data_IF_347536249889
#
_entry.id   IF_347536249889
#
_cell.length_a   1.000
_cell.length_b   1.000
_cell.length_c   1.000
_cell.angle_alpha   90.00
_cell.angle_beta   90.00
_cell.angle_gamma   90.00
#
_symmetry.space_group_name_H-M   'P 1'
#
loop_
_entity.id
_entity.type
_entity.pdbx_description
1 polymer ?
#
# COMPACT_ATOMS: atom_id res chain seq x y z
N UNK A 1 -14.32 -12.87 3.45
CA UNK A 1 -13.37 -12.82 3.46
C UNK A 1 -12.47 -13.50 3.94
N UNK A 2 -11.25 -13.82 2.80
CA UNK A 2 -10.59 -15.43 3.37
C UNK A 2 -9.98 -15.14 3.67
N UNK A 3 -9.86 -16.77 4.86
CA UNK A 3 -8.25 -17.13 5.92
C UNK A 3 -7.33 -17.31 5.50
N UNK A 4 -6.39 -17.14 6.02
CA UNK A 4 -4.93 -17.89 6.16
C UNK A 4 -5.15 -19.23 5.50
N UNK A 5 -5.78 -19.94 5.72
CA UNK A 5 -5.75 -21.38 5.12
C UNK A 5 -6.24 -21.43 3.32
N UNK A 6 -7.20 -20.92 3.34
CA UNK A 6 -7.72 -20.64 1.95
C UNK A 6 -6.45 -19.73 1.24
N UNK A 7 -5.55 -18.97 2.24
CA UNK A 7 -4.34 -18.22 0.49
C UNK A 7 -3.72 -19.33 0.73
N UNK A 8 -3.36 -20.54 1.35
CA UNK A 8 -2.76 -21.67 1.39
C UNK A 8 -3.04 -22.51 0.75
N UNK A 9 -3.88 -22.80 0.56
CA UNK A 9 -4.72 -23.75 -0.29
C UNK A 9 -4.96 -23.35 -1.82
N UNK A 10 -4.91 -22.02 -2.28
CA UNK A 10 -4.72 -21.14 -3.10
C UNK A 10 -3.25 -21.31 -4.22
N UNK A 11 -2.28 -20.81 -3.42
CA UNK A 11 -1.10 -21.02 -3.34
C UNK A 11 -0.68 -22.57 -3.88
N UNK A 12 -0.60 -23.22 -2.88
CA UNK A 12 -0.63 -24.91 -3.52
C UNK A 12 -0.95 -24.96 -4.86
N UNK A 13 -2.16 -24.86 -4.89
CA UNK A 13 -3.18 -25.33 -6.58
C UNK A 13 -2.08 -24.44 -7.14
N UNK A 14 -1.65 -23.30 -7.30
CA UNK A 14 -1.09 -22.73 -8.08
C UNK A 14 -0.01 -23.12 -8.67
N UNK A 15 1.08 -23.24 -7.28
CA UNK A 15 2.15 -24.51 -7.51
C UNK A 15 1.86 -25.95 -8.09
N UNK A 16 1.18 -26.75 -8.01
CA UNK A 16 1.00 -27.86 -8.28
C UNK A 16 0.39 -27.95 -9.62
N UNK A 17 -0.14 -26.55 -9.84
CA UNK A 17 -0.26 -26.05 -12.17
C UNK A 17 1.01 -26.19 -12.31
N UNK A 18 2.19 -25.22 -11.76
CA UNK A 18 3.26 -24.59 -12.28
C UNK A 18 4.02 -26.07 -12.93
N UNK A 19 3.98 -26.83 -11.53
CA UNK A 19 4.45 -28.24 -11.66
C UNK A 19 3.88 -29.04 -12.61
N UNK A 20 2.96 -29.30 -12.59
CA UNK A 20 2.64 -29.93 -14.29
C UNK A 20 2.84 -29.37 -15.54
N UNK A 21 3.14 -27.87 -15.52
CA UNK A 21 3.56 -27.39 -17.03
C UNK A 21 4.79 -27.91 -17.30
N UNK A 22 5.82 -27.89 -16.63
CA UNK A 22 7.13 -28.40 -16.26
C UNK A 22 7.16 -29.54 -16.45
N UNK A 23 6.62 -30.71 -15.98
CA UNK A 23 6.26 -31.96 -16.18
C UNK A 23 5.35 -32.59 -17.74
N UNK A 24 5.10 -31.49 -18.08
CA UNK A 24 4.94 -31.57 -19.52
C UNK A 24 5.71 -31.18 -20.26
N UNK A 25 6.92 -30.05 -20.16
CA UNK A 25 7.59 -29.53 -21.27
C UNK A 25 8.76 -30.59 -20.65
N UNK A 26 9.15 -31.44 -19.55
CA UNK A 26 10.05 -32.18 -19.84
C UNK A 26 10.00 -33.81 -20.21
N UNK A 27 8.53 -33.57 -20.26
CA UNK A 27 7.83 -35.26 -21.05
C UNK A 27 7.95 -35.37 -22.49
N UNK A 28 7.42 -34.13 -22.83
CA UNK A 28 7.62 -33.60 -24.45
C UNK A 28 9.51 -33.78 -24.61
N UNK A 29 10.25 -33.33 -24.23
CA UNK A 29 11.80 -33.03 -24.30
C UNK A 29 12.46 -34.07 -24.61
N UNK A 30 12.16 -34.93 -23.27
CA UNK A 30 12.55 -36.43 -23.42
C UNK A 30 12.13 -37.88 -23.54
N UNK A 31 11.26 -37.39 -24.54
CA UNK A 31 10.23 -38.27 -25.27
C UNK A 31 10.09 -40.08 -24.94
N UNK A 32 9.38 -40.44 -24.61
CA UNK A 32 9.44 -42.26 -24.40
C UNK A 32 7.95 -42.49 -24.32
N UNK A 33 7.97 -44.48 -24.59
CA UNK A 33 6.39 -44.93 -24.94
C UNK A 33 5.83 -44.97 -24.23
N UNK A 34 5.76 -44.34 -22.80
CA UNK A 34 5.60 -43.78 -22.00
C UNK A 34 4.51 -42.21 -22.37
N UNK A 35 4.96 -41.69 -22.65
CA UNK A 35 4.71 -40.04 -22.35
C UNK A 35 3.36 -39.25 -22.84
N UNK A 36 2.53 -40.33 -23.44
CA UNK A 36 0.91 -39.88 -23.88
C UNK A 36 0.56 -40.17 -22.63
N UNK A 37 0.55 -41.36 -21.63
CA UNK A 37 -0.25 -41.73 -20.60
C UNK A 37 0.28 -40.53 -19.61
N UNK A 38 1.45 -40.09 -19.45
CA UNK A 38 1.31 -39.37 -18.59
C UNK A 38 1.13 -37.65 -18.47
N UNK A 39 1.45 -37.46 -20.14
CA UNK A 39 0.92 -36.16 -20.46
C UNK A 39 -0.61 -36.00 -20.54
N UNK A 40 -1.53 -37.17 -20.69
CA UNK A 40 -2.83 -37.28 -20.42
C UNK A 40 -3.06 -37.13 -19.01
N UNK A 41 -2.67 -37.41 -18.17
CA UNK A 41 -2.25 -37.70 -16.85
C UNK A 41 -1.95 -35.71 -16.14
N UNK A 42 -1.41 -35.25 -16.00
CA UNK A 42 -0.71 -33.75 -16.21
C UNK A 42 -1.94 -32.76 -16.95
N UNK A 43 -2.61 -32.93 -18.11
CA UNK A 43 -3.57 -32.48 -18.67
C UNK A 43 -4.85 -32.30 -17.67
N UNK A 44 -5.11 -33.55 -17.73
CA UNK A 44 -6.17 -33.93 -16.48
C UNK A 44 -6.06 -33.14 -14.81
N UNK A 45 -4.77 -33.46 -14.59
CA UNK A 45 -4.77 -32.79 -13.43
C UNK A 45 -4.61 -31.24 -13.69
N UNK A 46 -4.59 -30.31 -14.16
CA UNK A 46 -4.39 -28.69 -14.74
C UNK A 46 -5.62 -28.62 -14.81
N UNK A 47 -6.55 -29.31 -15.63
CA UNK A 47 -8.19 -29.00 -15.55
C UNK A 47 -9.14 -29.20 -14.36
N UNK A 48 -8.22 -30.54 -13.26
CA UNK A 48 -9.08 -30.08 -11.78
C UNK A 48 -8.88 -28.98 -11.09
N UNK A 49 -7.28 -28.38 -11.53
CA UNK A 49 -6.66 -27.32 -10.67
C UNK A 49 -7.33 -26.05 -11.10
N UNK A 50 -7.88 -25.67 -12.04
CA UNK A 50 -8.52 -25.07 -13.07
C UNK A 50 -9.75 -24.73 -12.52
N UNK A 51 -10.23 -26.34 -12.33
CA UNK A 51 -12.03 -26.34 -11.55
C UNK A 51 -11.86 -25.87 -10.15
N UNK A 52 -10.48 -26.48 -9.86
CA UNK A 52 -10.21 -25.52 -7.82
C UNK A 52 -9.75 -24.38 -7.82
N UNK A 53 -9.36 -23.77 -8.15
CA UNK A 53 -9.13 -22.01 -8.65
C UNK A 53 -10.31 -21.63 -8.82
N UNK A 54 -11.25 -21.89 -9.53
CA UNK A 54 -12.81 -21.24 -9.56
C UNK A 54 -13.48 -21.50 -8.20
N UNK A 55 -13.45 -22.66 -7.79
CA UNK A 55 -14.47 -22.97 -6.66
C UNK A 55 -14.21 -22.11 -5.66
N UNK A 56 -12.66 -21.50 -5.18
CA UNK A 56 -12.01 -20.75 -4.13
C UNK A 56 -12.46 -19.01 -4.55
N UNK A 57 -12.90 -19.26 -5.98
CA UNK A 57 -11.99 -17.64 -6.49
C UNK A 57 -13.57 -16.95 -5.95
N UNK A 58 -14.40 -17.44 -5.25
CA UNK A 58 -15.63 -16.18 -4.59
C UNK A 58 -15.00 -16.35 -3.36
N UNK A 59 -14.47 -16.76 -2.79
CA UNK A 59 -13.59 -16.17 -0.87
C UNK A 59 -13.05 -15.08 -1.29
N UNK A 60 -12.36 -14.79 -2.48
CA UNK A 60 -11.65 -13.83 -2.17
C UNK A 60 -12.76 -12.35 -3.02
N UNK A 61 -13.30 -12.38 -3.24
CA UNK A 61 -13.97 -11.31 -4.11
C UNK A 61 -14.24 -10.07 -3.09
N UNK A 62 -13.80 -10.10 -1.81
CA UNK A 62 -13.77 -8.55 -1.29
C UNK A 62 -12.10 -8.27 -1.37
N UNK A 63 -11.52 -8.92 -1.80
CA UNK A 63 -9.78 -8.20 -2.17
C UNK A 63 -9.44 -7.99 -3.08
N UNK A 64 -9.01 -6.57 -2.69
CA UNK A 64 -8.86 -5.44 -3.77
C UNK A 64 -7.75 -5.68 -4.26
N UNK A 65 -7.31 -5.83 -5.89
CA UNK A 65 -5.65 -5.58 -5.91
C UNK A 65 -5.47 -4.62 -7.01
N UNK A 66 -4.78 -3.67 -6.20
CA UNK A 66 -4.47 -2.34 -7.16
C UNK A 66 -3.56 -2.73 -8.41
N UNK A 67 -4.39 -2.00 -9.59
CA UNK A 67 -3.66 -2.11 -11.24
C UNK A 67 -2.30 -2.02 -11.20
N UNK A 68 -1.64 -0.80 -10.46
CA UNK A 68 -0.62 -0.69 -10.27
C UNK A 68 0.35 -1.90 -9.74
N UNK A 69 -0.10 -2.46 -9.13
CA UNK A 69 0.44 -3.63 -8.36
C UNK A 69 0.26 -4.81 -9.69
N UNK A 70 -0.82 -4.86 -10.52
CA UNK A 70 -0.44 -5.71 -11.82
C UNK A 70 0.07 -5.60 -12.59
N UNK A 71 0.53 -4.58 -13.33
CA UNK A 71 1.13 -3.82 -13.70
C UNK A 71 2.85 -4.37 -13.96
N UNK A 72 3.32 -4.25 -12.42
CA UNK A 72 4.30 -4.60 -11.77
C UNK A 72 4.66 -5.97 -12.31
N UNK A 73 3.30 -6.96 -12.03
CA UNK A 73 3.97 -8.62 -12.16
C UNK A 73 3.90 -8.66 -13.70
N UNK A 74 3.09 -8.00 -14.19
CA UNK A 74 3.29 -8.37 -15.93
C UNK A 74 4.16 -7.54 -16.70
N UNK A 75 5.09 -6.77 -15.72
CA UNK A 75 6.89 -6.36 -16.57
C UNK A 75 7.31 -7.41 -15.78
N UNK A 76 7.10 -8.41 -14.76
CA UNK A 76 8.39 -8.92 -14.40
C UNK A 76 8.93 -8.48 -12.93
N UNK A 77 8.34 -7.28 -12.14
CA UNK A 77 8.59 -7.02 -11.19
C UNK A 77 7.99 -6.89 -9.78
N UNK A 78 9.09 -7.13 -9.06
CA UNK A 78 8.67 -6.86 -7.30
C UNK A 78 7.60 -6.13 -7.22
N UNK A 79 6.29 -6.58 -6.71
CA UNK A 79 4.65 -6.18 -6.49
C UNK A 79 5.09 -5.52 -4.95
N UNK A 80 6.11 -5.43 -4.01
CA UNK A 80 6.55 -4.53 -2.72
C UNK A 80 6.47 -3.58 -3.00
N UNK A 81 7.30 -3.51 -4.76
CA UNK A 81 7.82 -1.74 -4.99
C UNK A 81 7.15 -0.56 -5.02
N UNK A 82 5.34 -1.28 -5.11
CA UNK A 82 4.33 -0.44 -5.33
C UNK A 82 4.33 0.25 -3.80
N UNK A 83 4.49 -1.02 -2.52
CA UNK A 83 3.82 -0.66 -1.43
C UNK A 83 5.48 0.39 -1.02
N UNK A 84 6.23 0.69 -1.34
CA UNK A 84 7.33 1.22 -1.03
C UNK A 84 7.06 2.31 -1.68
N UNK A 85 6.75 2.56 -3.10
CA UNK A 85 6.71 4.12 -3.55
C UNK A 85 5.28 5.20 -2.83
N UNK A 86 4.30 4.00 -2.61
CA UNK A 86 3.20 4.32 -1.41
C UNK A 86 3.14 5.20 -0.15
N UNK A 87 3.98 4.56 -0.04
CA UNK A 87 4.62 4.89 1.38
C UNK A 87 5.46 6.43 1.45
N UNK A 88 6.50 6.08 0.49
CA UNK A 88 6.97 7.38 0.17
C UNK A 88 6.46 9.06 -0.22
N UNK A 89 5.49 8.33 -0.98
CA UNK A 89 4.45 8.94 -1.39
C UNK A 89 3.79 9.83 -0.59
N UNK A 90 3.02 9.14 0.50
CA UNK A 90 2.25 9.62 1.50
C UNK A 90 3.30 9.97 2.43
N UNK A 91 3.89 9.62 2.97
CA UNK A 91 5.02 10.50 3.87
C UNK A 91 5.87 11.91 3.20
N UNK A 92 5.99 12.23 1.80
CA UNK A 92 6.02 13.07 0.88
C UNK A 92 5.04 14.48 0.87
N UNK A 93 3.71 13.40 1.03
CA UNK A 93 2.43 14.45 0.75
C UNK A 93 2.19 14.85 2.05
N UNK A 94 2.53 14.21 3.12
CA UNK A 94 1.86 14.73 4.77
C UNK A 94 3.23 15.35 5.06
N UNK A 95 4.69 15.48 4.74
CA UNK A 95 5.37 16.52 5.17
C UNK A 95 5.38 17.97 3.84
N UNK A 96 4.98 17.78 2.71
CA UNK A 96 4.25 19.59 2.56
C UNK A 96 3.08 19.41 2.55
N UNK A 97 2.08 19.13 3.68
CA UNK A 97 1.00 19.29 4.10
C UNK A 97 1.19 20.20 5.58
N UNK A 98 2.07 19.49 6.20
CA UNK A 98 2.90 19.68 7.55
C UNK A 98 3.75 21.20 7.14
N UNK A 99 4.25 21.65 6.09
CA UNK A 99 5.15 22.04 6.00
C UNK A 99 3.76 23.60 5.28
N UNK A 100 2.41 23.55 4.87
CA UNK A 100 1.58 24.57 4.15
C UNK A 100 0.64 24.78 5.79
N UNK A 101 0.69 23.87 6.69
CA UNK A 101 -0.22 24.58 7.79
C UNK A 101 1.07 25.38 9.41
N UNK A 102 2.26 25.31 9.24
CA UNK A 102 3.44 25.84 9.79
C UNK A 102 3.05 27.49 8.83
N UNK A 103 3.01 27.32 7.48
CA UNK A 103 3.12 28.86 6.39
C UNK A 103 1.99 29.44 6.84
N UNK A 104 0.66 28.59 6.94
CA UNK A 104 -0.13 29.27 7.22
C UNK A 104 -0.61 29.65 8.71
N UNK A 105 0.26 28.58 9.61
CA UNK A 105 0.28 29.41 10.97
C UNK A 105 0.60 31.20 11.10
N UNK A 106 2.20 31.11 10.66
CA UNK A 106 2.81 32.20 10.41
C UNK A 106 1.94 33.46 9.65
N UNK A 107 1.64 33.16 8.48
CA UNK A 107 0.75 34.02 8.07
C UNK A 107 -0.37 34.72 8.63
N UNK A 108 -1.15 33.46 9.14
CA UNK A 108 -2.40 34.23 10.44
C UNK A 108 -1.78 34.72 11.05
N UNK A 109 -0.52 34.70 12.13
CA UNK A 109 -0.31 35.48 13.13
C UNK A 109 0.22 36.98 12.60
N UNK A 110 0.99 36.72 11.18
CA UNK A 110 1.45 38.33 10.75
C UNK A 110 0.19 39.15 10.54
N UNK A 111 -1.02 38.37 9.54
CA UNK A 111 -2.08 39.16 10.02
C UNK A 111 -2.93 39.61 11.39
N UNK A 112 -2.98 39.05 12.08
CA UNK A 112 -3.09 39.48 13.14
C UNK A 112 -2.33 40.81 13.86
N UNK A 113 -1.25 40.56 13.60
CA UNK A 113 -0.66 41.70 14.23
C UNK A 113 -0.96 42.69 13.00
N UNK A 114 -0.46 42.98 12.16
CA UNK A 114 -1.04 44.10 10.75
C UNK A 114 -2.22 44.58 11.34
N UNK A 115 -3.55 43.60 11.03
CA UNK A 115 -4.68 44.05 11.90
C UNK A 115 -5.29 44.76 13.53
N UNK A 116 -3.80 44.04 14.48
CA UNK A 116 -3.98 44.83 15.87
C UNK A 116 -3.47 46.43 15.53
N UNK A 117 -2.53 46.48 15.20
CA UNK A 117 -1.42 47.69 14.57
C UNK A 117 -2.75 48.66 13.81
N UNK A 118 -3.17 48.35 12.65
CA UNK A 118 -3.76 49.00 11.66
C UNK A 118 -5.31 49.28 12.11
N UNK A 119 -6.00 48.58 12.72
CA UNK A 119 -7.53 48.59 13.18
C UNK A 119 -7.33 47.84 14.57
N UNK A 120 -7.48 48.49 15.42
CA UNK A 120 -7.28 47.76 16.96
C UNK A 120 -8.98 47.71 17.06
N UNK A 121 -10.00 48.14 16.90
CA UNK A 121 -11.56 48.21 16.85
C UNK A 121 -11.66 47.22 15.97
N UNK A 122 -11.65 47.05 14.69
CA UNK A 122 -11.71 45.48 14.43
C UNK A 122 -11.39 44.39 14.58
N UNK A 123 -9.87 44.74 15.29
CA UNK A 123 -9.33 42.69 15.97
C UNK A 123 -10.28 42.87 17.13
N UNK A 124 -10.55 43.56 18.09
CA UNK A 124 -11.47 43.45 19.46
C UNK A 124 -12.77 43.00 18.46
N UNK A 125 -13.28 43.03 17.80
CA UNK A 125 -14.41 41.92 17.33
C UNK A 125 -14.45 40.58 16.63
N UNK A 126 -12.65 40.50 16.23
CA UNK A 126 -12.33 39.20 16.02
C UNK A 126 -11.63 38.55 16.48
N UNK A 127 -11.63 39.26 17.94
CA UNK A 127 -11.13 38.57 19.45
C UNK A 127 -12.03 37.71 19.61
N UNK A 128 -13.42 38.61 19.72
CA UNK A 128 -14.88 37.87 20.35
C UNK A 128 -15.51 36.98 19.73
N UNK A 129 -15.47 36.80 18.05
CA UNK A 129 -15.96 36.09 17.43
C UNK A 129 -14.66 34.56 17.83
N UNK A 130 -13.47 34.77 17.60
CA UNK A 130 -12.85 33.68 17.56
C UNK A 130 -12.31 33.16 18.86
N UNK A 131 -13.68 33.08 19.62
CA UNK A 131 -13.66 32.34 20.83
C UNK A 131 -13.71 31.00 20.75
N UNK A 132 -12.95 29.90 21.07
CA UNK A 132 -12.97 28.78 20.77
C UNK A 132 -14.52 28.61 20.75
N UNK A 133 -15.14 27.66 19.63
CA UNK A 133 -16.29 26.42 19.25
C UNK A 133 -15.36 25.29 20.00
N UNK A 134 -15.10 24.41 20.93
CA UNK A 134 -14.69 23.99 21.83
C UNK A 134 -14.31 22.52 20.57
N UNK A 135 -13.86 22.69 19.86
CA UNK A 135 -13.26 21.53 19.16
C UNK A 135 -12.99 20.27 20.02
N UNK A 136 -13.10 19.34 19.88
CA UNK A 136 -13.15 17.94 20.81
C UNK A 136 -11.27 17.59 20.36
N UNK A 137 -10.50 18.06 20.99
CA UNK A 137 -9.02 17.63 20.19
C UNK A 137 -9.16 16.78 21.44
N UNK A 138 -9.68 15.20 21.21
CA UNK A 138 -9.20 14.01 21.31
C UNK A 138 -8.49 13.48 20.22
N UNK A 139 -7.31 13.22 20.23
CA UNK A 139 -6.28 12.24 19.82
C UNK A 139 -5.47 12.41 18.31
N UNK A 140 -4.65 13.06 17.98
CA UNK A 140 -3.69 12.48 17.84
C UNK A 140 -2.43 13.18 17.48
N UNK A 141 -1.33 12.75 17.87
CA UNK A 141 -0.05 13.84 17.65
C UNK A 141 0.86 14.61 19.16
N UNK A 142 0.77 13.10 20.33
CA UNK A 142 1.86 13.40 21.13
C UNK A 142 2.40 12.16 21.22
N UNK A 143 3.61 11.81 20.49
CA UNK A 143 4.63 11.41 21.18
C UNK A 143 6.04 11.31 20.09
N UNK A 144 7.16 12.50 20.16
CA UNK A 144 7.81 12.39 19.67
C UNK A 144 8.97 13.76 19.65
N UNK A 145 9.09 14.46 20.88
CA UNK A 145 10.18 15.12 21.57
C UNK A 145 10.95 14.30 22.15
N UNK A 146 11.96 13.99 21.29
CA UNK A 146 13.30 14.21 22.10
C UNK A 146 14.50 14.16 20.90
N UNK A 147 14.95 15.16 20.93
CA UNK A 147 16.07 15.51 20.19
C UNK A 147 17.32 15.65 21.57
N UNK A 148 18.18 14.90 21.57
CA UNK A 148 19.69 15.00 21.15
C UNK A 148 20.38 14.74 20.33
N UNK A 149 21.17 15.71 19.82
CA UNK A 149 22.39 15.44 19.38
C UNK A 149 22.26 15.24 17.65
N UNK A 150 22.82 16.26 17.19
CA UNK A 150 23.91 15.74 15.99
C UNK A 150 25.05 15.17 15.91
N UNK A 151 25.51 13.98 15.62
CA UNK A 151 26.78 13.88 15.02
C UNK A 151 26.71 14.01 13.68
N UNK A 152 27.42 15.15 13.46
CA UNK A 152 29.25 14.63 12.29
C UNK A 152 29.41 13.53 11.74
N UNK A 153 29.29 13.90 10.52
CA UNK A 153 30.18 13.41 9.51
C UNK A 153 30.49 11.87 9.22
N UNK A 154 30.14 11.09 8.20
CA UNK A 154 30.97 10.04 7.17
C UNK A 154 31.17 10.65 5.82
N UNK A 155 31.76 11.41 5.51
CA UNK A 155 32.69 11.28 3.93
C UNK A 155 33.29 10.00 4.34
N UNK A 156 32.88 8.56 3.25
CA UNK A 156 33.99 8.28 2.20
C UNK A 156 33.65 6.89 1.71
#
# INVERSE_FOLDING_TARGET
MANDEDYKQLIKTLEDMILQCDNIGSTVSNGSSNSLSILTSCFNAIVADIRRVDAISCKFEDVKVPLDVIELIDRGKNPELYLGNFIKDAFKSMELFRSKLVVYSYFLESLKNELKKTCPEVFAIYQLIKQPVEDNKNDCYTNGTDSPDAPSSYIS
#
